data_IF_885725198829
#
_entry.id   IF_885725198829
#
_cell.length_a   1.000
_cell.length_b   1.000
_cell.length_c   1.000
_cell.angle_alpha   90.00
_cell.angle_beta   90.00
_cell.angle_gamma   90.00
#
_symmetry.space_group_name_H-M   'P 1'
#
loop_
_entity.id
_entity.type
_entity.pdbx_description
1 polymer ?
#
# COMPACT_ATOMS: atom_id res chain seq x y z
N UNK A 1 -3.84 1.81 -24.05
CA UNK A 1 -2.20 1.48 -23.89
C UNK A 1 -1.67 2.63 -22.97
N UNK A 2 -1.09 1.77 -22.52
CA UNK A 2 0.03 2.46 -21.21
C UNK A 2 1.55 2.99 -22.11
N UNK A 3 1.06 3.53 -23.32
CA UNK A 3 2.13 3.93 -24.06
C UNK A 3 3.27 4.77 -24.03
N UNK A 4 4.40 4.22 -23.55
CA UNK A 4 5.86 4.48 -22.94
C UNK A 4 6.06 5.69 -22.26
N UNK A 5 5.08 6.13 -21.29
CA UNK A 5 5.06 6.95 -19.87
C UNK A 5 5.29 6.33 -18.93
N UNK A 6 6.27 5.37 -18.72
CA UNK A 6 6.63 5.25 -17.07
C UNK A 6 7.40 5.86 -16.34
N UNK A 7 7.91 7.49 -16.74
CA UNK A 7 8.18 8.11 -16.03
C UNK A 7 7.05 8.92 -15.45
N UNK A 8 5.92 8.84 -15.45
CA UNK A 8 4.69 9.36 -15.49
C UNK A 8 4.03 9.07 -13.88
N UNK A 9 4.17 7.32 -13.57
CA UNK A 9 4.05 7.23 -12.21
C UNK A 9 5.16 6.82 -11.59
N UNK A 10 5.12 7.35 -10.02
CA UNK A 10 5.89 6.87 -9.14
C UNK A 10 5.44 5.57 -8.10
N UNK A 11 6.35 4.64 -7.72
CA UNK A 11 5.93 3.72 -6.72
C UNK A 11 6.72 3.17 -5.58
N UNK A 12 5.60 3.27 -4.73
CA UNK A 12 6.98 3.51 -3.11
C UNK A 12 6.17 2.06 -2.81
N UNK A 13 6.71 0.97 -2.17
CA UNK A 13 6.67 0.14 -1.53
C UNK A 13 6.65 -0.49 -0.36
N UNK A 14 6.86 -0.93 0.63
CA UNK A 14 6.80 -1.44 2.02
C UNK A 14 6.67 -2.70 2.22
N UNK A 15 7.82 -3.54 2.47
CA UNK A 15 7.74 -4.64 2.70
C UNK A 15 8.59 -5.19 4.42
N UNK A 16 7.38 -5.33 5.00
CA UNK A 16 8.69 -5.90 6.58
C UNK A 16 9.13 -7.47 6.35
N UNK A 17 8.79 -8.28 5.90
CA UNK A 17 9.90 -9.26 5.82
C UNK A 17 11.37 -9.88 4.93
N UNK A 18 12.39 -9.28 5.91
CA UNK A 18 13.65 -9.66 5.73
C UNK A 18 14.01 -10.69 4.98
N UNK A 19 13.30 -11.44 4.63
CA UNK A 19 13.79 -12.63 3.08
C UNK A 19 13.64 -12.53 2.50
N UNK A 20 12.52 -10.99 2.12
CA UNK A 20 12.69 -10.35 0.60
C UNK A 20 13.83 -9.49 0.24
N UNK A 21 14.32 -8.77 1.53
CA UNK A 21 15.30 -8.13 1.22
C UNK A 21 16.46 -7.75 0.14
N UNK A 22 16.60 -8.72 -0.03
CA UNK A 22 17.50 -9.19 -0.95
C UNK A 22 17.21 -9.00 -2.82
N UNK A 23 16.12 -9.91 -2.77
CA UNK A 23 15.03 -9.97 -3.93
C UNK A 23 15.07 -8.55 -4.77
N UNK A 24 13.81 -7.66 -3.22
CA UNK A 24 13.39 -6.54 -3.63
C UNK A 24 14.93 -5.30 -3.64
N UNK A 25 15.68 -5.90 -3.33
CA UNK A 25 17.10 -4.85 -3.33
C UNK A 25 17.74 -4.75 -5.12
N UNK A 26 17.57 -6.20 -5.46
CA UNK A 26 17.58 -6.11 -6.79
C UNK A 26 16.19 -6.14 -7.74
N UNK A 27 15.57 -6.19 -6.70
CA UNK A 27 14.15 -5.71 -8.03
C UNK A 27 13.79 -3.58 -8.35
N UNK A 28 14.72 -3.32 -7.31
CA UNK A 28 14.87 -1.84 -6.92
C UNK A 28 15.90 -1.25 -7.99
N UNK A 29 16.72 -1.86 -8.07
CA UNK A 29 17.90 -1.78 -9.13
C UNK A 29 17.94 -1.89 -10.75
N UNK A 30 17.21 -3.14 -11.05
CA UNK A 30 16.41 -3.43 -12.21
C UNK A 30 15.23 -2.31 -12.44
N UNK A 31 14.21 -1.72 -11.72
CA UNK A 31 13.61 -0.51 -12.39
C UNK A 31 14.14 0.67 -12.35
N UNK A 32 15.08 1.02 -11.76
CA UNK A 32 15.98 1.78 -11.49
C UNK A 32 16.72 2.08 -13.06
N UNK A 33 17.52 0.68 -13.50
CA UNK A 33 18.29 0.88 -14.68
C UNK A 33 17.62 1.01 -15.72
N UNK A 34 15.83 1.10 -16.11
CA UNK A 34 15.04 0.96 -16.78
C UNK A 34 14.58 2.69 -16.60
N UNK A 35 14.71 3.64 -15.73
CA UNK A 35 14.45 4.79 -15.32
C UNK A 35 13.09 4.83 -14.74
N UNK A 36 12.03 3.47 -14.58
CA UNK A 36 11.35 3.56 -13.49
C UNK A 36 11.24 4.05 -12.21
N UNK A 37 10.55 4.79 -11.59
CA UNK A 37 10.17 5.34 -10.24
C UNK A 37 9.88 4.89 -9.13
N UNK A 38 10.58 3.91 -9.07
CA UNK A 38 10.24 3.08 -7.74
C UNK A 38 11.26 3.08 -6.51
N UNK A 39 10.56 3.12 -5.34
CA UNK A 39 11.24 2.99 -3.82
C UNK A 39 11.08 1.87 -2.88
N UNK A 40 11.40 0.95 -2.54
CA UNK A 40 11.15 -0.05 -1.94
C UNK A 40 11.51 0.30 -0.58
N UNK A 41 11.15 0.59 1.02
CA UNK A 41 11.00 0.41 2.12
C UNK A 41 10.82 -1.22 2.66
N UNK A 42 11.86 -1.90 2.64
CA UNK A 42 12.43 -3.06 2.77
C UNK A 42 12.29 -3.26 4.82
N UNK A 43 12.61 -4.41 5.22
CA UNK A 43 12.67 -4.71 6.53
C UNK A 43 11.46 -3.53 7.14
N UNK A 44 10.30 -3.12 6.59
CA UNK A 44 9.64 -1.68 7.16
C UNK A 44 8.43 -2.33 7.11
N UNK A 45 7.73 -1.98 8.13
CA UNK A 45 5.83 -2.49 8.20
C UNK A 45 5.58 -1.25 8.56
N UNK A 46 4.49 -1.00 7.20
CA UNK A 46 3.55 0.07 7.83
C UNK A 46 2.21 -0.57 9.01
N UNK A 47 2.49 0.40 9.46
CA UNK A 47 1.80 0.95 10.88
C UNK A 47 1.04 2.41 11.52
N UNK A 48 0.40 2.63 12.45
CA UNK A 48 -0.11 3.28 13.12
C UNK A 48 1.00 4.26 13.73
N UNK A 49 2.60 3.84 14.42
CA UNK A 49 3.28 3.87 14.89
C UNK A 49 4.77 3.81 14.29
N UNK A 50 5.72 4.73 14.62
CA UNK A 50 6.89 4.76 13.99
C UNK A 50 7.75 4.56 15.21
N UNK A 51 7.93 3.19 14.80
CA UNK A 51 8.60 2.27 16.08
C UNK A 51 8.99 0.86 15.96
N UNK A 52 10.43 0.53 16.40
CA UNK A 52 10.38 -0.92 16.36
C UNK A 52 9.23 -1.96 16.45
N UNK A 53 8.54 -3.21 15.62
CA UNK A 53 7.44 -3.40 15.74
C UNK A 53 8.09 -5.25 16.01
N UNK A 54 7.30 -5.77 16.56
CA UNK A 54 7.28 -7.65 16.34
C UNK A 54 6.49 -7.84 15.16
N UNK A 55 7.46 -8.63 14.05
CA UNK A 55 6.89 -9.43 12.97
C UNK A 55 7.29 -10.97 13.39
N UNK A 56 5.57 -11.40 13.47
CA UNK A 56 5.48 -12.75 13.95
C UNK A 56 5.51 -13.72 12.14
N UNK A 57 6.58 -14.18 11.93
CA UNK A 57 6.54 -15.40 10.68
C UNK A 57 6.65 -16.48 10.97
N UNK A 58 6.40 -17.75 10.03
CA UNK A 58 6.21 -18.84 10.14
C UNK A 58 7.74 -19.27 9.35
N UNK A 59 8.70 -20.11 10.43
CA UNK A 59 10.24 -19.97 9.51
C UNK A 59 10.22 -21.49 8.79
N UNK A 60 9.22 -22.04 8.68
CA UNK A 60 9.09 -23.32 7.94
C UNK A 60 8.41 -23.17 6.52
N UNK A 61 7.58 -21.66 6.41
CA UNK A 61 6.90 -21.30 5.40
C UNK A 61 7.80 -20.59 4.48
N UNK A 62 9.38 -20.76 4.36
CA UNK A 62 9.94 -19.85 3.03
C UNK A 62 9.45 -20.29 1.76
N UNK A 63 9.18 -21.56 1.35
CA UNK A 63 8.80 -22.01 0.00
C UNK A 63 7.72 -21.25 -0.04
N UNK A 64 7.09 -20.80 0.33
CA UNK A 64 5.60 -19.91 0.16
C UNK A 64 5.54 -18.49 0.40
N UNK A 65 7.20 -18.08 0.63
CA UNK A 65 6.99 -16.71 1.03
C UNK A 65 6.87 -16.51 2.19
N UNK A 66 6.39 -17.02 3.44
CA UNK A 66 6.06 -16.75 4.78
C UNK A 66 4.88 -15.89 4.64
N UNK A 67 4.02 -16.29 3.67
CA UNK A 67 2.68 -15.13 3.56
C UNK A 67 1.88 -14.66 4.57
N UNK A 68 1.62 -15.74 5.78
CA UNK A 68 1.21 -15.29 6.74
C UNK A 68 2.15 -14.50 7.91
N UNK A 69 2.94 -13.99 7.32
CA UNK A 69 3.80 -12.56 8.11
C UNK A 69 2.67 -11.32 8.44
N UNK A 70 2.84 -11.70 10.15
CA UNK A 70 1.64 -10.97 10.48
C UNK A 70 2.44 -9.71 11.95
N UNK A 71 2.46 -8.59 11.96
CA UNK A 71 2.41 -7.76 13.28
C UNK A 71 1.32 -8.77 14.71
N UNK A 72 0.51 -9.28 13.91
CA UNK A 72 -0.53 -9.75 14.99
C UNK A 72 0.04 -11.37 15.38
N UNK A 73 -0.11 -11.50 16.46
CA UNK A 73 1.13 -12.33 17.21
C UNK A 73 0.28 -13.85 16.79
N UNK A 74 0.51 -14.60 16.10
CA UNK A 74 -0.05 -15.83 15.77
C UNK A 74 0.79 -17.18 16.43
N UNK A 75 0.40 -18.35 16.94
CA UNK A 75 0.49 -19.36 17.76
C UNK A 75 1.97 -20.18 17.26
N UNK A 76 2.59 -19.89 16.42
CA UNK A 76 3.54 -20.65 15.88
C UNK A 76 4.75 -19.70 14.85
N UNK A 77 5.59 -19.24 15.67
CA UNK A 77 6.11 -17.92 14.91
C UNK A 77 7.41 -17.36 15.38
N UNK A 78 8.55 -17.45 14.67
CA UNK A 78 9.71 -16.66 14.83
C UNK A 78 9.15 -15.41 15.47
N UNK A 79 10.13 -14.77 15.93
CA UNK A 79 9.74 -12.91 15.94
C UNK A 79 11.03 -12.51 15.22
N UNK A 80 10.63 -11.52 14.44
CA UNK A 80 12.07 -10.52 14.16
C UNK A 80 11.19 -9.18 14.36
N UNK A 81 12.39 -8.53 15.38
CA UNK A 81 11.83 -6.71 15.30
C UNK A 81 12.41 -6.33 13.77
N UNK A 82 11.31 -5.51 13.41
CA UNK A 82 11.37 -4.76 12.23
C UNK A 82 11.11 -3.05 12.49
N UNK A 83 11.20 -2.33 12.02
CA UNK A 83 11.19 -0.85 11.49
C UNK A 83 9.48 -0.66 11.47
N UNK A 84 8.69 -0.36 11.90
CA UNK A 84 7.56 0.42 11.64
C UNK A 84 7.57 1.79 11.52
N UNK A 85 6.66 1.99 10.44
CA UNK A 85 6.28 3.27 9.63
C UNK A 85 5.10 3.87 10.22
N UNK A 86 4.22 4.58 11.05
CA UNK A 86 3.76 5.90 10.43
C UNK A 86 2.90 6.23 9.21
N UNK A 87 2.29 5.60 8.54
CA UNK A 87 2.16 5.26 7.26
C UNK A 87 0.87 7.15 7.52
N UNK A 88 0.60 7.40 8.16
CA UNK A 88 -0.30 8.66 7.98
C UNK A 88 0.53 9.87 7.67
N UNK A 89 1.66 10.02 8.72
CA UNK A 89 2.44 11.13 8.77
C UNK A 89 3.44 10.66 7.81
N UNK A 90 3.84 9.76 7.48
CA UNK A 90 4.54 9.32 6.14
C UNK A 90 4.03 9.97 5.09
N UNK A 91 2.66 9.63 4.74
CA UNK A 91 2.03 10.24 3.81
C UNK A 91 1.48 11.59 3.79
N UNK A 92 1.30 12.32 4.89
CA UNK A 92 1.47 13.55 5.09
C UNK A 92 2.86 14.03 4.19
N UNK A 93 3.80 13.76 5.38
CA UNK A 93 4.87 14.51 4.96
C UNK A 93 5.91 14.33 3.76
N UNK A 94 5.37 13.42 2.89
CA UNK A 94 6.01 12.38 1.60
C UNK A 94 5.05 12.66 0.68
N UNK A 95 4.18 12.69 0.35
CA UNK A 95 3.06 12.37 -0.76
C UNK A 95 2.25 13.48 -0.78
N UNK A 96 2.01 14.21 0.27
CA UNK A 96 0.80 15.57 -0.02
C UNK A 96 1.90 16.95 0.07
N UNK A 97 2.89 16.42 0.75
CA UNK A 97 3.83 17.81 0.66
C UNK A 97 4.95 17.65 -0.38
N UNK A 98 4.90 16.76 -1.42
CA UNK A 98 5.87 17.05 -2.57
C UNK A 98 6.12 17.71 -3.30
N UNK A 99 7.29 18.35 -3.61
CA UNK A 99 7.02 19.31 -4.90
C UNK A 99 6.96 18.87 -6.13
N UNK A 100 6.06 19.50 -6.94
CA UNK A 100 5.52 19.40 -8.22
C UNK A 100 6.15 20.28 -9.44
N UNK A 101 6.66 19.97 -10.11
CA UNK A 101 7.64 21.03 -11.00
C UNK A 101 6.11 22.20 -11.37
N UNK A 102 6.43 23.44 -11.81
CA UNK A 102 6.02 24.68 -12.51
C UNK A 102 4.99 24.14 -13.30
N UNK A 103 3.68 23.91 -13.39
CA UNK A 103 2.67 23.86 -14.11
C UNK A 103 1.90 22.26 -13.89
N UNK A 104 2.71 21.52 -13.61
CA UNK A 104 1.93 20.00 -12.74
C UNK A 104 1.02 20.19 -11.69
N UNK A 105 -0.04 18.85 -12.56
CA UNK A 105 -1.10 19.14 -11.56
C UNK A 105 -0.34 17.64 -10.56
N UNK A 106 -1.27 18.04 -9.59
CA UNK A 106 -1.34 16.42 -8.70
C UNK A 106 -2.11 15.63 -9.21
N UNK A 107 -0.83 14.72 -9.69
CA UNK A 107 -1.59 13.29 -9.52
C UNK A 107 -1.90 12.40 -9.05
N UNK A 108 -2.90 11.47 -9.56
CA UNK A 108 -4.08 10.54 -8.65
C UNK A 108 -2.82 9.57 -7.89
N UNK A 109 -3.73 9.15 -6.67
CA UNK A 109 -2.90 8.13 -5.90
C UNK A 109 -3.86 6.89 -5.69
N UNK A 110 -3.15 5.94 -6.22
CA UNK A 110 -3.50 4.87 -5.40
C UNK A 110 -2.56 4.02 -4.77
N UNK A 111 -3.57 3.31 -3.69
CA UNK A 111 -2.44 2.33 -2.55
C UNK A 111 -2.80 1.03 -3.17
N UNK A 112 -2.00 -0.28 -2.61
CA UNK A 112 -2.98 -1.49 -2.62
C UNK A 112 -2.37 -1.59 -1.05
N UNK A 113 -3.46 -2.18 -0.25
CA UNK A 113 -2.98 -2.64 1.30
C UNK A 113 -3.32 -4.00 1.25
N UNK A 114 -2.08 -4.93 1.78
CA UNK A 114 -2.21 -5.81 2.01
C UNK A 114 -0.89 -6.62 2.98
N UNK A 115 -1.55 -6.26 4.52
CA UNK A 115 -0.50 -6.21 5.38
C UNK A 115 -1.25 -7.51 6.77
N UNK A 116 -1.61 -8.28 5.74
CA UNK A 116 -1.88 -9.61 6.98
C UNK A 116 -2.51 -9.31 8.25
N UNK A 117 -3.74 -9.08 7.96
CA UNK A 117 -4.78 -8.45 8.89
C UNK A 117 -4.28 -7.23 10.13
N UNK A 118 -3.49 -6.38 9.64
CA UNK A 118 -3.45 -5.21 10.13
C UNK A 118 -3.68 -3.94 9.41
N UNK A 119 -4.89 -4.13 7.48
CA UNK A 119 -5.22 -3.70 7.08
C UNK A 119 -6.28 -2.39 7.89
N UNK A 120 -7.15 -3.18 8.10
CA UNK A 120 -8.27 -2.35 9.49
C UNK A 120 -7.56 -1.25 10.05
N UNK A 121 -6.81 -1.42 10.81
CA UNK A 121 -6.01 -0.22 11.92
C UNK A 121 -5.70 0.54 11.20
N UNK A 122 -4.37 0.07 10.16
CA UNK A 122 -4.01 1.12 8.82
C UNK A 122 -4.74 1.66 8.53
N UNK A 123 -6.25 1.72 7.82
CA UNK A 123 -7.04 2.80 7.28
C UNK A 123 -7.95 3.37 7.95
N UNK A 124 -7.76 2.72 9.33
CA UNK A 124 -8.47 3.75 10.17
C UNK A 124 -7.70 5.14 10.88
N UNK A 125 -6.47 4.50 10.83
CA UNK A 125 -5.56 5.69 11.36
C UNK A 125 -6.01 6.42 10.32
N UNK A 126 -5.84 6.19 9.24
CA UNK A 126 -5.43 7.20 7.66
C UNK A 126 -6.97 8.15 7.58
N UNK A 127 -8.03 7.21 7.77
CA UNK A 127 -8.87 8.45 8.34
C UNK A 127 -9.16 9.38 9.80
N UNK A 128 -8.64 9.16 10.75
CA UNK A 128 -8.66 9.64 12.08
C UNK A 128 -7.53 10.57 11.64
N UNK A 129 -6.66 10.35 11.07
CA UNK A 129 -5.25 11.46 10.62
C UNK A 129 -5.71 12.78 9.43
N UNK A 130 -6.98 12.23 8.77
CA UNK A 130 -7.44 12.89 7.37
C UNK A 130 -6.73 12.92 6.34
N UNK A 131 -5.77 11.88 6.25
CA UNK A 131 -5.17 11.51 4.90
C UNK A 131 -6.13 10.57 3.65
N UNK A 132 -6.89 10.08 4.26
CA UNK A 132 -7.42 8.84 4.02
C UNK A 132 -8.35 9.59 2.46
N UNK A 133 -8.86 10.70 2.49
CA UNK A 133 -9.81 10.83 1.66
C UNK A 133 -8.40 11.88 0.47
N UNK A 134 -7.28 11.75 0.34
CA UNK A 134 -6.32 12.16 -0.12
C UNK A 134 -6.17 11.05 -1.03
N UNK A 135 -6.25 10.07 -0.61
CA UNK A 135 -6.04 8.87 -1.88
C UNK A 135 -7.20 8.26 -2.80
N UNK A 136 -6.99 8.84 -3.76
CA UNK A 136 -8.16 8.70 -4.86
C UNK A 136 -8.39 6.67 -4.92
N UNK A 137 -7.79 6.27 -4.55
CA UNK A 137 -8.47 4.49 -4.55
C UNK A 137 -7.13 3.91 -4.47
N UNK A 138 -8.11 2.85 -3.22
CA UNK A 138 -7.26 1.64 -2.11
C UNK A 138 -7.80 0.54 -2.56
N UNK A 139 -7.08 -0.16 -3.19
CA UNK A 139 -7.22 -1.86 -3.14
C UNK A 139 -6.71 -2.42 -2.01
N UNK A 140 -7.76 -3.10 -1.15
CA UNK A 140 -7.20 -3.78 0.11
C UNK A 140 -7.86 -5.14 0.11
N UNK A 141 -7.39 -5.89 1.39
CA UNK A 141 -8.24 -6.91 1.67
C UNK A 141 -8.93 -6.96 2.82
N UNK A 142 -9.44 -7.54 3.18
CA UNK A 142 -10.40 -8.21 4.69
C UNK A 142 -10.87 -7.08 5.68
N UNK A 143 -11.07 -6.04 5.15
CA UNK A 143 -12.05 -4.93 5.23
C UNK A 143 -13.11 -5.63 6.34
N UNK A 144 -13.18 -4.99 7.55
CA UNK A 144 -14.03 -5.70 8.61
C UNK A 144 -15.11 -4.60 8.92
N UNK A 145 -16.32 -5.20 9.06
CA UNK A 145 -17.80 -4.62 8.93
C UNK A 145 -17.47 -2.92 9.62
N UNK A 146 -16.99 -2.94 10.59
CA UNK A 146 -16.79 -1.62 11.68
C UNK A 146 -16.20 -0.51 10.55
N UNK A 147 -15.24 -1.12 9.78
CA UNK A 147 -14.39 0.01 8.65
C UNK A 147 -15.10 0.16 7.80
N UNK A 148 -15.73 -0.82 7.33
CA UNK A 148 -17.18 -0.84 5.97
C UNK A 148 -18.20 0.10 6.21
N UNK A 149 -18.30 0.13 7.76
CA UNK A 149 -19.39 1.08 8.01
C UNK A 149 -18.58 2.61 8.39
N UNK A 150 -17.72 2.64 8.61
CA UNK A 150 -16.89 3.98 8.82
C UNK A 150 -16.60 4.63 7.78
N UNK A 151 -16.33 4.14 6.79
CA UNK A 151 -15.80 4.72 5.47
C UNK A 151 -17.37 5.06 4.45
N UNK A 152 -18.23 4.04 4.57
CA UNK A 152 -19.73 4.56 3.98
C UNK A 152 -20.17 5.55 4.91
N UNK A 153 -20.13 6.27 6.22
CA UNK A 153 -20.15 7.03 6.80
C UNK A 153 -19.72 8.44 6.59
N UNK A 154 -18.20 8.32 6.76
CA UNK A 154 -17.45 9.28 5.84
C UNK A 154 -17.81 9.33 4.69
N UNK A 155 -18.50 8.87 3.55
CA UNK A 155 -18.52 8.96 2.17
C UNK A 155 -20.18 9.68 2.23
N UNK A 156 -20.57 9.08 3.15
CA UNK A 156 -22.29 10.00 3.23
C UNK A 156 -21.72 11.26 4.09
N UNK A 157 -21.19 11.91 4.57
CA UNK A 157 -21.14 13.09 5.52
C UNK A 157 -19.96 13.88 4.76
N UNK A 158 -18.93 13.50 4.02
CA UNK A 158 -18.18 14.06 3.69
C UNK A 158 -18.54 14.33 1.94
N UNK A 159 -18.54 15.96 1.56
CA UNK A 159 -18.81 16.48 0.11
C UNK A 159 -17.47 16.16 -0.75
N UNK A 160 -16.51 15.90 -0.11
CA UNK A 160 -15.10 15.95 -0.05
C UNK A 160 -14.10 14.96 -0.91
N UNK A 161 -14.93 13.92 -0.02
CA UNK A 161 -14.00 12.91 0.00
C UNK A 161 -14.40 12.04 -1.40
N UNK A 162 -13.31 11.82 -1.58
CA UNK A 162 -13.57 10.56 -3.06
C UNK A 162 -13.27 9.70 -3.23
N UNK A 163 -12.47 9.15 -2.51
CA UNK A 163 -11.47 7.66 -2.18
C UNK A 163 -12.58 6.45 -2.57
N UNK A 164 -11.76 6.22 -3.57
CA UNK A 164 -12.76 4.66 -3.85
C UNK A 164 -11.64 3.88 -3.46
N UNK A 165 -12.74 2.33 -3.04
CA UNK A 165 -12.36 1.37 -1.76
C UNK A 165 -12.70 0.16 -2.69
N UNK A 166 -11.63 -0.71 -3.07
CA UNK A 166 -12.21 -1.80 -3.73
C UNK A 166 -11.55 -2.90 -3.13
N UNK A 167 -12.46 -4.28 -2.92
CA UNK A 167 -11.48 -5.14 -2.36
C UNK A 167 -11.38 -5.88 -3.46
N UNK A 168 -9.91 -6.14 -3.27
CA UNK A 168 -9.18 -7.24 -3.99
C UNK A 168 -8.43 -8.16 -3.28
N UNK A 169 -8.40 -9.73 -3.59
CA UNK A 169 -8.14 -10.50 -2.81
C UNK A 169 -7.39 -11.01 -3.84
N UNK A 170 -6.39 -11.43 -3.45
CA UNK A 170 -4.80 -11.34 -4.30
C UNK A 170 -4.71 -12.96 -4.68
N UNK A 171 -6.10 -14.19 -3.78
CA UNK A 171 -6.42 -15.26 -4.61
C UNK A 171 -7.14 -15.38 -5.99
N UNK A 172 -7.59 -13.84 -6.61
CA UNK A 172 -8.51 -13.88 -7.63
C UNK A 172 -8.26 -12.65 -8.46
N UNK A 173 -7.68 -12.64 -9.61
CA UNK A 173 -7.65 -11.64 -11.05
C UNK A 173 -9.12 -11.26 -11.35
N UNK A 174 -9.40 -10.54 -10.96
CA UNK A 174 -10.89 -10.01 -11.12
C UNK A 174 -10.38 -8.40 -12.50
N UNK A 175 -10.92 -8.96 -13.57
CA UNK A 175 -10.35 -7.89 -14.74
C UNK A 175 -11.81 -7.00 -15.40
N UNK A 176 -12.85 -7.34 -14.01
CA UNK A 176 -13.75 -6.59 -14.76
C UNK A 176 -13.76 -5.11 -13.59
N UNK A 177 -13.21 -5.38 -11.89
CA UNK A 177 -13.12 -4.11 -10.99
C UNK A 177 -11.71 -3.13 -11.14
N UNK A 178 -11.13 -3.03 -12.29
CA UNK A 178 -10.61 -1.85 -12.60
C UNK A 178 -11.06 -0.37 -13.26
N UNK A 179 -11.17 0.15 -11.95
CA UNK A 179 -12.15 1.47 -12.75
C UNK A 179 -11.80 2.29 -13.79
N UNK A 180 -10.64 2.59 -14.52
CA UNK A 180 -10.21 2.92 -14.99
C UNK A 180 -10.30 2.50 -16.62
N UNK A 181 -11.31 3.00 -17.55
CA UNK A 181 -11.26 2.53 -18.54
C UNK A 181 -10.09 2.82 -19.47
N UNK A 182 -9.49 1.58 -19.95
CA UNK A 182 -8.32 1.62 -20.73
C UNK A 182 -8.98 1.57 -22.31
N UNK A 183 -8.54 2.63 -22.60
CA UNK A 183 -9.44 2.92 -24.51
C UNK A 183 -8.30 1.89 -25.39
N UNK A 184 -8.83 1.42 -25.37
CA UNK A 184 -8.82 0.05 -26.68
C UNK A 184 -7.68 0.56 -27.74
N UNK A 185 -6.57 0.42 -27.68
CA UNK A 185 -5.73 0.43 -28.88
C UNK A 185 -6.15 0.97 -30.18
N UNK A 186 -6.22 1.76 -30.53
CA UNK A 186 -6.04 2.10 -32.21
C UNK A 186 -4.95 1.71 -33.06
N UNK A 187 -4.50 -0.26 -33.43
CA UNK A 187 -3.29 0.39 -34.20
C UNK A 187 -3.03 0.99 -35.53
#
# INVERSE_FOLDING_TARGET
MFENNFNEVCSIGFEANPLHDKYLTEFERYCLARKWRVKIFKSTAVSYVDKKLNLYIDPDDEKNHQRDASLVAINKTKIITVQGIDIASWFRTTVLNRKLSPGDQPSRIMMKSDIEGHDSTVLANLIFDGVFCSIDLIYGEHFNRDLQEAILSLKKYSNTCKTEVLELTDEKYDLQKFPFIIPESTD
#
